data_IF_229433744903
#
_entry.id   IF_229433744903
#
_cell.length_a   1.000
_cell.length_b   1.000
_cell.length_c   1.000
_cell.angle_alpha   90.00
_cell.angle_beta   90.00
_cell.angle_gamma   90.00
#
_symmetry.space_group_name_H-M   'P 1'
#
loop_
_entity.id
_entity.type
_entity.pdbx_description
1 polymer ?
#
# COMPACT_ATOMS: atom_id res chain seq x y z
N UNK A 1 10.54 -2.74 33.47
CA UNK A 1 10.80 -2.10 31.52
C UNK A 1 9.60 -2.61 30.83
N UNK A 2 8.56 -1.67 30.30
CA UNK A 2 7.21 -1.75 29.74
C UNK A 2 7.79 -2.23 28.41
N UNK A 3 6.76 -3.93 28.42
CA UNK A 3 6.73 -5.08 27.40
C UNK A 3 5.74 -4.34 26.65
N UNK A 4 6.13 -3.41 25.74
CA UNK A 4 4.89 -3.01 24.82
C UNK A 4 4.69 -3.83 23.60
N UNK A 5 3.46 -4.37 23.84
CA UNK A 5 2.77 -5.40 23.33
C UNK A 5 2.13 -4.99 22.01
N UNK A 6 2.79 -4.28 20.75
CA UNK A 6 2.67 -3.95 19.61
C UNK A 6 2.42 -5.17 18.72
N UNK A 7 0.97 -5.91 19.03
CA UNK A 7 0.81 -7.38 18.29
C UNK A 7 0.63 -6.57 16.72
N UNK A 8 2.25 -6.89 15.51
CA UNK A 8 1.58 -6.80 14.33
C UNK A 8 1.24 -8.08 14.11
N UNK A 9 -0.20 -7.69 13.35
CA UNK A 9 -0.94 -8.98 12.63
C UNK A 9 0.11 -9.37 11.05
N UNK A 10 0.47 -9.80 10.98
CA UNK A 10 1.27 -10.11 9.32
C UNK A 10 -0.39 -10.59 8.65
N UNK A 11 -0.09 -9.48 7.00
CA UNK A 11 -1.33 -10.08 5.94
C UNK A 11 -0.21 -10.37 5.85
N UNK A 12 -0.79 -11.98 4.67
CA UNK A 12 -0.18 -12.58 3.69
C UNK A 12 0.38 -11.77 1.97
N UNK A 13 1.14 -12.38 1.25
CA UNK A 13 1.49 -11.52 0.11
C UNK A 13 -0.09 -11.79 -1.03
N UNK A 14 0.12 -10.85 -1.41
CA UNK A 14 -0.89 -10.71 -2.57
C UNK A 14 -0.67 -10.34 -3.97
N UNK A 15 -1.10 -11.01 -5.35
CA UNK A 15 -0.59 -11.35 -6.75
C UNK A 15 -0.94 -10.04 -7.56
N UNK A 16 -2.11 -10.36 -7.53
CA UNK A 16 -2.84 -9.22 -8.39
C UNK A 16 -4.41 -8.68 -8.01
N UNK A 17 -4.60 -8.82 -6.72
CA UNK A 17 -5.83 -7.90 -6.10
C UNK A 17 -5.70 -8.37 -4.15
N UNK A 18 -5.12 -6.98 -3.96
CA UNK A 18 -5.39 -7.10 -1.85
C UNK A 18 -6.67 -6.94 -1.65
N UNK A 19 -7.86 -7.00 -2.41
CA UNK A 19 -9.58 -6.48 -1.76
C UNK A 19 -9.54 -7.75 -0.62
N UNK A 20 -9.29 -9.27 -0.51
CA UNK A 20 -8.98 -9.82 0.45
C UNK A 20 -8.77 -9.59 1.93
N UNK A 21 -7.37 -9.19 1.85
CA UNK A 21 -6.54 -8.42 2.90
C UNK A 21 -7.21 -7.20 3.61
N UNK A 22 -7.47 -6.30 2.53
CA UNK A 22 -7.80 -5.11 3.13
C UNK A 22 -9.70 -5.16 3.42
N UNK A 23 -10.01 -6.23 3.44
CA UNK A 23 -11.58 -6.45 3.36
C UNK A 23 -11.55 -6.88 5.17
N UNK A 24 -10.51 -8.17 5.41
CA UNK A 24 -9.82 -8.37 6.60
C UNK A 24 -9.54 -7.80 7.61
N UNK A 25 -8.33 -6.44 7.37
CA UNK A 25 -8.30 -4.97 7.59
C UNK A 25 -8.87 -4.25 8.29
N UNK A 26 -10.19 -3.98 7.14
CA UNK A 26 -11.34 -3.04 7.67
C UNK A 26 -12.77 -3.67 8.44
N UNK A 27 -12.50 -5.21 8.32
CA UNK A 27 -12.99 -5.96 9.47
C UNK A 27 -12.48 -6.12 10.92
N UNK A 28 -11.38 -5.88 10.72
CA UNK A 28 -10.49 -5.68 12.30
C UNK A 28 -10.24 -4.54 12.83
N UNK A 29 -10.45 -3.61 12.00
CA UNK A 29 -10.81 -1.82 11.73
C UNK A 29 -9.06 -1.51 12.46
N UNK A 30 -7.85 -1.98 11.49
CA UNK A 30 -7.39 -1.47 12.11
C UNK A 30 -6.82 -0.15 11.03
N UNK A 31 -5.59 0.22 11.69
CA UNK A 31 -5.34 1.82 11.35
C UNK A 31 -4.00 2.27 11.09
N UNK A 32 -3.14 1.35 11.06
CA UNK A 32 -1.64 1.44 10.95
C UNK A 32 -1.24 0.64 9.76
N UNK A 33 -0.65 0.61 8.40
CA UNK A 33 -0.67 -0.33 7.18
C UNK A 33 1.36 -0.03 6.99
N UNK A 34 2.00 -0.94 6.87
CA UNK A 34 3.25 -1.14 6.49
C UNK A 34 3.09 -1.76 5.48
N UNK A 35 3.52 -1.11 4.19
CA UNK A 35 3.76 -2.06 2.98
C UNK A 35 4.63 -2.01 2.42
N UNK A 36 5.32 -3.48 2.17
CA UNK A 36 6.62 -3.87 1.09
C UNK A 36 5.90 -3.92 0.22
N UNK A 37 5.76 -3.31 -1.47
CA UNK A 37 5.84 -3.12 -2.60
C UNK A 37 5.90 -2.60 -3.50
N UNK A 38 6.65 -3.36 -4.60
CA UNK A 38 6.67 -2.82 -5.71
C UNK A 38 5.94 -1.68 -6.63
N UNK A 39 6.68 -0.61 -7.19
CA UNK A 39 5.55 0.62 -7.41
C UNK A 39 4.77 0.90 -8.33
N UNK A 40 5.13 -0.51 -9.15
CA UNK A 40 3.60 -1.26 -10.10
C UNK A 40 2.45 -1.78 -9.62
N UNK A 41 2.81 -2.51 -8.47
CA UNK A 41 1.68 -3.03 -8.15
C UNK A 41 1.11 -2.22 -6.27
N UNK A 42 2.06 -1.20 -6.35
CA UNK A 42 1.72 -0.07 -5.00
C UNK A 42 0.14 0.72 -5.60
N UNK A 43 0.30 1.25 -6.88
CA UNK A 43 -0.64 2.00 -7.36
C UNK A 43 -2.09 0.80 -7.20
N UNK A 44 -2.18 -0.31 -7.74
CA UNK A 44 -3.04 -0.96 -7.37
C UNK A 44 -3.73 -0.95 -5.97
N UNK A 45 -2.87 -1.45 -5.18
CA UNK A 45 -3.22 -1.84 -3.78
C UNK A 45 -3.22 -0.32 -3.08
N UNK A 46 -3.30 0.82 -3.25
CA UNK A 46 -3.44 2.18 -2.58
C UNK A 46 -4.63 2.70 -3.51
N UNK A 47 -5.56 2.15 -4.70
CA UNK A 47 -6.90 2.24 -5.47
C UNK A 47 -7.91 1.13 -4.28
N UNK A 48 -7.45 -0.15 -4.29
CA UNK A 48 -8.67 -0.44 -3.56
C UNK A 48 -8.90 -0.36 -2.26
N UNK A 49 -7.70 0.27 -1.46
CA UNK A 49 -7.63 0.83 -0.42
C UNK A 49 -8.30 1.82 -0.10
N UNK A 50 -8.59 3.13 -1.33
CA UNK A 50 -9.04 4.51 -1.58
C UNK A 50 -10.46 3.51 -1.76
N UNK A 51 -11.01 3.24 -2.32
CA UNK A 51 -12.06 2.59 -2.58
C UNK A 51 -12.67 1.52 -1.13
N UNK A 52 -11.86 1.11 -0.72
CA UNK A 52 -12.01 0.67 0.45
C UNK A 52 -12.47 1.76 2.19
N UNK A 53 -12.27 2.65 1.79
CA UNK A 53 -11.81 3.83 2.76
C UNK A 53 -10.76 3.48 4.09
N UNK A 54 -9.80 3.05 3.61
CA UNK A 54 -8.53 2.89 4.04
C UNK A 54 -7.77 3.70 3.74
N UNK A 55 -7.69 5.08 3.17
CA UNK A 55 -6.57 5.96 2.97
C UNK A 55 -7.17 7.26 3.79
N UNK A 56 -8.36 7.28 4.42
CA UNK A 56 -8.72 8.43 4.87
C UNK A 56 -8.06 9.18 6.40
N UNK A 57 -8.05 10.03 6.76
CA UNK A 57 -7.15 10.75 7.80
C UNK A 57 -7.23 9.89 8.69
N UNK A 58 -7.65 8.82 8.89
CA UNK A 58 -8.22 7.54 10.13
C UNK A 58 -7.03 6.77 10.09
N UNK A 59 -6.33 6.64 8.69
CA UNK A 59 -5.34 5.77 8.63
C UNK A 59 -3.93 5.89 8.56
N UNK A 60 -3.18 5.19 8.66
CA UNK A 60 -1.94 5.76 8.78
C UNK A 60 -1.01 4.70 7.77
N UNK A 61 -0.55 4.93 6.22
CA UNK A 61 0.32 4.10 5.43
C UNK A 61 1.59 4.80 5.54
N UNK A 62 2.33 3.15 5.81
CA UNK A 62 3.92 3.28 5.52
C UNK A 62 4.31 2.52 4.46
N UNK A 63 5.01 2.92 3.60
CA UNK A 63 5.64 2.40 1.99
C UNK A 63 6.98 2.67 2.25
N UNK A 64 7.81 1.98 1.45
CA UNK A 64 8.98 2.01 1.02
C UNK A 64 9.14 3.59 0.22
N UNK A 65 10.25 4.14 0.21
CA UNK A 65 10.20 5.28 -0.70
C UNK A 65 10.20 4.76 -2.40
N UNK A 66 9.62 6.00 -3.26
CA UNK A 66 9.80 5.15 -4.89
C UNK A 66 10.20 6.30 -5.42
N UNK A 67 11.12 5.52 -6.52
CA UNK A 67 12.13 6.73 -7.11
C UNK A 67 11.24 7.33 -8.36
N UNK A 68 10.54 6.87 -8.86
CA UNK A 68 9.84 7.76 -9.87
C UNK A 68 8.37 8.67 -9.05
N UNK A 69 8.86 9.82 -9.32
CA UNK A 69 7.94 11.06 -8.69
C UNK A 69 6.55 10.87 -9.18
N UNK A 70 6.33 10.46 -10.40
CA UNK A 70 5.14 9.87 -11.05
C UNK A 70 4.61 8.64 -11.04
N UNK A 71 5.03 7.96 -10.35
CA UNK A 71 4.57 5.88 -10.02
C UNK A 71 3.26 6.01 -9.95
N UNK A 72 2.40 6.96 -9.31
CA UNK A 72 1.30 6.91 -9.40
C UNK A 72 0.32 7.34 -10.35
N UNK A 73 0.36 7.85 -11.50
CA UNK A 73 0.28 8.03 -12.96
C UNK A 73 -0.21 7.29 -13.49
N UNK A 74 -1.18 7.27 -14.31
CA UNK A 74 -1.93 6.48 -15.34
C UNK A 74 -0.68 6.93 -16.63
N UNK A 75 -0.14 5.51 -17.41
CA UNK A 75 0.52 5.90 -18.48
C UNK A 75 -0.64 6.03 -19.78
N UNK A 76 -1.23 7.38 -20.04
CA UNK A 76 -1.73 7.45 -21.26
C UNK A 76 -1.70 7.07 -22.68
N UNK A 77 -0.49 6.99 -22.60
CA UNK A 77 0.41 6.10 -23.85
C UNK A 77 0.68 4.58 -24.19
N UNK A 78 0.08 3.77 -23.01
CA UNK A 78 0.21 2.33 -22.87
C UNK A 78 -0.76 2.58 -23.75
N UNK A 79 -0.50 2.08 -24.81
CA UNK A 79 -1.17 1.45 -26.50
C UNK A 79 -1.49 0.14 -26.38
N UNK A 80 -2.69 0.27 -25.44
CA UNK A 80 -3.75 -0.98 -25.33
C UNK A 80 -3.29 -2.26 -24.28
N UNK A 81 -3.78 -2.05 -23.40
CA UNK A 81 -4.43 -3.45 -22.52
C UNK A 81 -5.46 -2.66 -21.26
N UNK A 82 -6.50 -3.33 -21.19
CA UNK A 82 -7.26 -3.39 -20.32
C UNK A 82 -7.45 -2.99 -19.07
N UNK A 83 -8.65 -1.78 -19.61
CA UNK A 83 -9.27 -1.05 -18.79
C UNK A 83 -9.59 -2.30 -17.49
N UNK A 84 -8.44 -1.97 -16.02
CA UNK A 84 -8.70 -2.77 -14.77
C UNK A 84 -9.83 -2.27 -13.97
N UNK A 85 -10.78 -2.89 -13.35
CA UNK A 85 -11.85 -2.81 -12.66
C UNK A 85 -11.10 -1.91 -11.68
N UNK A 86 -9.89 -2.02 -11.10
CA UNK A 86 -9.44 -1.13 -10.17
C UNK A 86 -8.43 0.14 -10.59
N UNK A 87 -8.98 1.19 -11.61
CA UNK A 87 -8.60 2.01 -12.43
C UNK A 87 -8.44 3.52 -11.27
N UNK A 88 -8.14 3.41 -10.69
CA UNK A 88 -8.47 5.14 -9.67
C UNK A 88 -7.79 5.97 -10.47
N UNK A 89 -8.60 7.36 -10.89
CA UNK A 89 -7.78 8.26 -11.23
C UNK A 89 -6.53 8.96 -11.15
N UNK A 90 -6.31 9.87 -11.36
CA UNK A 90 -4.85 10.25 -11.12
C UNK A 90 -5.05 11.21 -9.69
N UNK A 91 -6.74 11.86 -9.95
CA UNK A 91 -7.32 12.54 -8.56
C UNK A 91 -7.02 11.84 -7.53
N UNK A 92 -8.03 10.60 -7.27
CA UNK A 92 -8.05 9.73 -6.84
C UNK A 92 -7.04 9.85 -5.76
N UNK A 93 -5.82 8.80 -6.94
CA UNK A 93 -4.42 8.67 -6.36
C UNK A 93 -4.07 9.54 -5.41
N UNK A 94 -4.02 11.03 -5.92
CA UNK A 94 -3.11 12.11 -5.03
C UNK A 94 -3.93 12.13 -3.82
N UNK A 95 -5.08 12.02 -3.72
CA UNK A 95 -5.88 12.08 -2.44
C UNK A 95 -5.59 10.98 -1.67
N UNK A 96 -5.61 10.13 -2.11
CA UNK A 96 -4.74 8.18 -1.23
C UNK A 96 -3.71 8.39 -0.63
N UNK A 97 -3.05 9.24 -1.35
CA UNK A 97 -1.20 8.61 -1.30
C UNK A 97 -1.12 10.86 -0.15
N UNK A 98 -1.53 11.89 0.03
CA UNK A 98 -1.18 13.06 0.37
C UNK A 98 -0.86 12.72 2.05
N UNK A 99 -1.35 11.49 2.32
CA UNK A 99 -1.74 11.36 4.08
C UNK A 99 -0.49 10.30 4.23
N UNK A 100 0.44 9.96 3.07
CA UNK A 100 1.06 8.87 3.56
C UNK A 100 2.71 9.08 3.78
N UNK A 101 3.15 8.17 4.23
CA UNK A 101 4.29 8.26 4.89
C UNK A 101 5.50 7.26 3.57
N UNK A 102 6.74 7.69 3.03
CA UNK A 102 7.54 6.89 2.21
C UNK A 102 8.86 6.99 3.23
N UNK A 103 9.29 5.64 3.37
CA UNK A 103 10.35 5.99 3.93
C UNK A 103 11.73 5.17 2.92
N UNK A 104 12.72 6.61 2.85
CA UNK A 104 13.92 5.78 2.01
C UNK A 104 15.08 5.34 3.01
N UNK A 105 15.43 4.17 2.65
CA UNK A 105 16.62 4.06 3.94
C UNK A 105 18.00 4.13 2.76
N UNK A 106 18.60 5.07 2.87
CA UNK A 106 20.26 5.59 1.77
C UNK A 106 21.46 3.99 1.72
N UNK A 107 20.58 2.76 2.67
CA UNK A 107 21.58 1.51 2.25
C UNK A 107 20.63 1.03 1.14
N UNK A 108 21.30 0.41 0.05
CA UNK A 108 20.88 -0.69 -0.46
C UNK A 108 20.52 -1.98 0.39
N UNK A 109 19.17 -2.36 0.60
CA UNK A 109 19.11 -3.81 1.23
C UNK A 109 18.92 -4.37 0.29
N UNK A 110 20.24 -5.14 0.63
CA UNK A 110 20.47 -6.56 -0.28
C UNK A 110 19.29 -7.35 -0.55
N UNK A 111 18.30 -7.09 -1.18
CA UNK A 111 17.01 -7.71 -1.43
C UNK A 111 17.14 -8.00 -2.82
N UNK A 112 17.70 -9.37 -3.36
CA UNK A 112 17.81 -9.74 -4.28
C UNK A 112 16.95 -10.53 -4.75
N UNK A 113 15.98 -10.92 -3.93
CA UNK A 113 15.01 -11.94 -3.82
C UNK A 113 13.63 -11.24 -3.64
N UNK A 114 13.35 -10.72 -4.77
CA UNK A 114 12.15 -10.04 -4.79
C UNK A 114 10.78 -11.36 -4.85
N UNK A 115 10.05 -12.32 -4.27
CA UNK A 115 8.91 -13.10 -4.26
C UNK A 115 7.79 -13.18 -2.82
N UNK A 116 8.41 -11.95 -1.97
CA UNK A 116 7.27 -11.60 -0.87
C UNK A 116 6.83 -10.42 -0.67
N UNK A 117 6.38 -10.00 -0.81
CA UNK A 117 5.53 -8.71 -0.82
C UNK A 117 4.84 -9.70 1.16
N UNK A 118 5.66 -8.21 2.22
CA UNK A 118 4.86 -8.39 3.40
C UNK A 118 4.13 -7.09 3.95
N UNK A 119 2.83 -7.39 3.72
CA UNK A 119 2.06 -5.78 4.68
C UNK A 119 2.57 -6.49 5.86
N UNK A 120 2.57 -5.61 6.95
CA UNK A 120 2.56 -5.43 8.25
C UNK A 120 1.42 -4.51 8.87
N UNK A 121 0.61 -5.14 9.83
CA UNK A 121 -0.10 -3.90 10.02
C UNK A 121 -0.47 -3.77 11.33
N UNK A 122 -0.44 -2.88 11.92
CA UNK A 122 0.10 -2.52 13.51
C UNK A 122 -1.29 -1.95 14.32
N UNK A 123 -1.81 -2.45 14.45
CA UNK A 123 -2.63 -1.60 16.34
C UNK A 123 -3.80 -1.01 15.90
N UNK A 124 -4.92 -1.43 16.69
CA UNK A 124 -6.10 0.12 16.91
C UNK A 124 -6.07 0.70 17.55
N UNK A 125 -6.05 1.48 17.57
CA UNK A 125 -5.93 3.14 18.58
C UNK A 125 -7.16 3.67 19.10
#
# INVERSE_FOLDING_TARGET
MKNNNSLATPFDSFSDSAEDILSAAKLGDFRIFIAIVESTKARGLLCEAYQAGLTTAKHVWILGGMTDPYWWKIDDNANGSTIHHHDCTDHQMKEAITSMLFVDIASKLPFNDVSMFVLYIMGKI
#
